data_IF_576629453179
#
_entry.id   IF_576629453179
#
_cell.length_a   1.000
_cell.length_b   1.000
_cell.length_c   1.000
_cell.angle_alpha   90.00
_cell.angle_beta   90.00
_cell.angle_gamma   90.00
#
_symmetry.space_group_name_H-M   'P 1'
#
loop_
_entity.id
_entity.type
_entity.pdbx_description
1 polymer ?
#
# COMPACT_ATOMS: atom_id res chain seq x y z
N UNK A 1 -6.64 9.25 -10.34
CA UNK A 1 -6.54 7.30 -10.39
C UNK A 1 -4.85 7.48 -9.29
N UNK A 2 -4.84 6.08 -8.88
CA UNK A 2 -4.44 5.32 -7.80
C UNK A 2 -2.88 6.01 -7.87
N UNK A 3 -2.21 6.37 -9.02
CA UNK A 3 -0.99 6.72 -9.39
C UNK A 3 -0.52 8.43 -9.49
N UNK A 4 -1.68 9.20 -9.24
CA UNK A 4 -1.87 10.70 -8.65
C UNK A 4 -1.25 11.03 -7.25
N UNK A 5 -1.08 9.30 -6.36
CA UNK A 5 -1.14 9.51 -5.12
C UNK A 5 -0.23 9.27 -4.44
N UNK A 6 0.81 8.10 -5.72
CA UNK A 6 1.98 7.32 -5.57
C UNK A 6 2.91 8.18 -5.10
N UNK A 7 3.74 7.17 -4.17
CA UNK A 7 4.82 8.06 -3.31
C UNK A 7 6.21 7.11 -3.48
N UNK A 8 6.85 7.53 -4.12
CA UNK A 8 8.26 6.74 -4.61
C UNK A 8 9.90 7.43 -3.15
N UNK A 9 10.22 6.21 -2.64
CA UNK A 9 11.36 6.63 -1.60
C UNK A 9 12.53 5.87 -2.33
N UNK A 10 13.73 6.38 -2.07
CA UNK A 10 14.91 5.52 -2.12
C UNK A 10 15.96 5.54 -1.39
N UNK A 11 16.01 4.55 -1.12
CA UNK A 11 17.45 5.01 -0.25
C UNK A 11 18.62 3.82 -0.74
N UNK A 12 19.95 4.43 -0.01
CA UNK A 12 21.35 3.74 0.04
C UNK A 12 21.77 3.21 1.52
N UNK A 13 22.81 2.85 1.63
CA UNK A 13 23.29 2.46 2.63
C UNK A 13 23.44 3.67 3.48
N UNK A 14 23.34 4.93 3.24
CA UNK A 14 23.40 5.88 3.99
C UNK A 14 21.92 6.51 4.40
N UNK A 15 21.14 5.65 4.17
CA UNK A 15 19.65 6.39 4.27
C UNK A 15 18.99 6.84 3.23
N UNK A 16 17.74 7.65 3.06
CA UNK A 16 16.69 8.11 2.05
C UNK A 16 17.83 9.00 1.92
N UNK A 17 17.72 9.05 0.15
CA UNK A 17 18.80 9.71 -0.71
C UNK A 17 17.51 10.77 -2.21
N UNK A 18 16.10 10.16 -2.29
CA UNK A 18 15.11 10.50 -2.69
C UNK A 18 13.78 10.18 -2.42
N UNK A 19 13.39 10.94 -2.37
CA UNK A 19 11.38 11.32 -2.52
C UNK A 19 10.75 11.68 -3.21
N UNK A 20 9.67 11.30 -3.79
CA UNK A 20 8.89 11.39 -4.96
C UNK A 20 7.26 11.57 -4.17
N UNK A 21 6.66 12.60 -3.88
CA UNK A 21 5.34 13.05 -2.75
C UNK A 21 4.07 12.21 -4.52
N UNK A 22 4.18 12.23 -5.50
CA UNK A 22 3.72 11.77 -6.55
C UNK A 22 4.04 11.78 -7.80
N UNK A 23 3.25 10.32 -8.27
CA UNK A 23 4.67 9.65 -9.86
C UNK A 23 5.02 11.21 -10.97
N UNK A 24 3.99 11.84 -10.93
CA UNK A 24 4.79 13.09 -11.71
C UNK A 24 5.89 13.72 -11.61
N UNK A 25 6.21 13.82 -10.61
CA UNK A 25 7.40 14.69 -9.72
C UNK A 25 8.91 13.69 -10.00
N UNK A 26 8.82 12.14 -10.42
CA UNK A 26 9.54 11.45 -10.56
C UNK A 26 10.47 11.33 -12.13
N UNK A 27 11.21 11.87 -12.52
CA UNK A 27 12.08 11.90 -13.37
C UNK A 27 11.79 10.34 -14.00
N UNK A 28 11.56 10.11 -15.56
CA UNK A 28 11.74 8.96 -16.13
C UNK A 28 13.41 8.48 -15.91
N UNK A 29 13.60 8.89 -16.00
CA UNK A 29 15.44 8.39 -15.53
C UNK A 29 16.60 9.20 -14.21
N UNK A 30 16.47 8.25 -13.54
CA UNK A 30 17.39 8.62 -12.03
C UNK A 30 18.65 8.48 -12.67
N UNK A 31 19.10 9.55 -11.67
CA UNK A 31 20.35 10.35 -11.94
C UNK A 31 21.50 9.27 -10.04
N UNK A 32 21.90 8.36 -9.96
CA UNK A 32 22.25 7.93 -8.56
C UNK A 32 23.52 7.60 -9.05
N UNK A 33 24.53 7.49 -8.22
CA UNK A 33 25.72 7.33 -8.23
C UNK A 33 25.93 5.28 -7.91
N UNK A 34 27.39 5.02 -8.29
CA UNK A 34 26.96 3.41 -7.96
C UNK A 34 26.73 2.89 -6.81
N UNK A 35 25.94 2.06 -6.59
CA UNK A 35 26.03 1.21 -5.21
C UNK A 35 24.91 0.48 -5.34
N UNK A 36 24.45 0.28 -3.62
CA UNK A 36 23.10 -0.49 -3.94
C UNK A 36 21.72 0.35 -3.32
N UNK A 37 21.30 0.02 -3.39
CA UNK A 37 19.74 1.19 -3.34
C UNK A 37 18.91 -0.42 -3.00
N UNK A 38 17.55 0.99 -2.08
CA UNK A 38 16.20 -0.16 -2.20
C UNK A 38 15.64 0.77 -2.36
N UNK A 39 14.09 0.44 -2.97
CA UNK A 39 13.22 1.57 -3.25
C UNK A 39 11.91 1.26 -2.85
N UNK A 40 11.27 2.06 -2.44
CA UNK A 40 9.67 1.53 -1.70
C UNK A 40 8.53 2.66 -2.34
N UNK A 41 7.88 1.86 -2.70
CA UNK A 41 6.34 2.52 -3.43
C UNK A 41 5.61 1.93 -2.25
N UNK A 42 4.57 3.43 -2.28
CA UNK A 42 3.39 3.11 -1.55
C UNK A 42 2.41 4.13 -2.36
N UNK A 43 1.03 3.69 -2.33
CA UNK A 43 0.27 4.86 -2.98
C UNK A 43 -1.52 4.05 -2.48
N UNK A 44 -2.02 5.42 -2.21
CA UNK A 44 -3.58 5.57 -1.56
C UNK A 44 -2.83 6.00 -0.32
N UNK A 45 -4.14 6.00 0.68
CA UNK A 45 -3.89 6.33 2.15
C UNK A 45 -4.18 5.35 2.91
N UNK A 46 -2.87 5.52 4.01
CA UNK A 46 -2.65 4.30 4.88
C UNK A 46 -3.41 4.97 6.20
N UNK A 47 -4.99 4.60 6.37
CA UNK A 47 -5.90 4.58 7.31
C UNK A 47 -6.36 3.43 7.61
N UNK A 48 -6.72 3.32 9.06
CA UNK A 48 -7.02 1.97 10.18
C UNK A 48 -8.14 1.17 9.18
N UNK A 49 -9.11 2.02 8.67
CA UNK A 49 -10.38 1.60 7.86
C UNK A 49 -11.04 2.36 7.08
N UNK A 50 -11.80 2.39 5.59
CA UNK A 50 -12.11 3.16 4.98
C UNK A 50 -12.55 1.90 4.08
N UNK A 51 -13.92 2.73 3.62
CA UNK A 51 -14.78 2.19 2.41
C UNK A 51 -14.01 2.46 0.77
N UNK A 52 -13.60 1.56 0.16
CA UNK A 52 -13.33 1.69 -1.62
C UNK A 52 -11.64 2.52 -1.90
N UNK A 53 -11.24 2.54 -0.26
CA UNK A 53 -9.69 2.91 -0.47
C UNK A 53 -9.27 1.77 0.08
N UNK A 54 -7.99 1.83 -1.04
CA UNK A 54 -6.90 0.55 -1.23
C UNK A 54 -6.19 1.08 -0.99
N UNK A 55 -4.75 0.82 -0.57
CA UNK A 55 -3.47 0.52 -0.33
C UNK A 55 -2.33 0.02 -0.89
N UNK A 56 -1.83 0.55 -1.20
CA UNK A 56 -0.76 -0.71 -2.11
C UNK A 56 0.63 0.06 -1.69
N UNK A 57 1.61 -1.31 -1.27
CA UNK A 57 3.06 -1.33 -1.01
C UNK A 57 3.89 -1.87 -2.11
N UNK A 58 5.19 -1.67 -2.64
CA UNK A 58 6.07 -2.17 -2.93
C UNK A 58 7.28 -2.05 -2.44
N UNK A 59 8.32 -3.07 -2.46
CA UNK A 59 9.72 -2.97 -2.71
C UNK A 59 10.71 -3.89 -3.85
N UNK A 60 11.81 -2.68 -4.42
CA UNK A 60 12.56 -3.66 -4.80
C UNK A 60 14.19 -3.06 -4.33
N UNK A 61 15.06 -4.16 -4.28
CA UNK A 61 16.83 -3.80 -4.24
C UNK A 61 17.11 -3.97 -5.42
N UNK A 62 18.20 -2.81 -5.95
CA UNK A 62 18.29 -3.02 -6.92
C UNK A 62 19.96 -2.13 -7.01
N UNK A 63 20.99 -2.80 -7.89
CA UNK A 63 22.20 -1.72 -8.19
C UNK A 63 22.15 -0.77 -9.36
N UNK A 64 23.23 -0.28 -8.97
CA UNK A 64 23.67 0.77 -9.97
C UNK A 64 25.23 0.63 -10.56
N UNK A 65 25.58 -0.09 -11.66
CA UNK A 65 26.80 0.22 -11.95
C UNK A 65 27.53 1.04 -12.85
N UNK A 66 28.75 1.69 -12.84
CA UNK A 66 29.54 2.54 -13.41
C UNK A 66 29.04 1.90 -14.69
N UNK A 67 28.97 3.11 -15.50
CA UNK A 67 28.50 2.45 -17.27
C UNK A 67 27.82 1.80 -17.57
N UNK A 68 26.87 1.34 -16.22
CA UNK A 68 25.80 0.53 -17.15
C UNK A 68 24.02 1.65 -17.14
N UNK A 69 22.96 0.91 -17.91
CA UNK A 69 21.96 1.84 -17.72
C UNK A 69 21.09 0.87 -16.89
N UNK A 70 20.19 0.97 -15.37
CA UNK A 70 20.05 -0.26 -14.50
C UNK A 70 18.20 0.23 -14.74
N UNK A 71 17.72 -0.64 -14.47
CA UNK A 71 16.15 -0.64 -14.46
C UNK A 71 15.49 -1.46 -13.69
N UNK A 72 14.67 -0.48 -12.26
CA UNK A 72 14.25 -1.71 -11.23
C UNK A 72 12.65 -1.58 -11.50
N UNK A 73 11.65 -2.76 -11.36
CA UNK A 73 10.36 -2.63 -11.26
C UNK A 73 10.23 -3.22 -10.09
N UNK A 74 9.22 -2.33 -9.41
CA UNK A 74 8.81 -2.80 -8.19
C UNK A 74 6.94 -2.95 -8.37
N UNK A 75 7.02 -3.95 -7.81
CA UNK A 75 5.47 -4.52 -7.73
C UNK A 75 4.84 -4.67 -6.90
N UNK A 76 3.61 -3.30 -6.76
CA UNK A 76 2.84 -2.65 -5.34
C UNK A 76 1.65 -3.78 -5.31
N UNK A 77 1.44 -4.46 -4.52
CA UNK A 77 0.64 -5.35 -4.09
C UNK A 77 -0.39 -4.71 -2.81
N UNK A 78 -1.94 -5.09 -2.78
CA UNK A 78 -2.66 -4.39 -2.09
C UNK A 78 -2.17 -4.53 -0.48
N UNK A 79 -1.89 -3.43 0.66
CA UNK A 79 -1.42 -3.98 1.65
C UNK A 79 -2.48 -3.88 2.75
N UNK A 80 -3.67 -3.96 2.09
CA UNK A 80 -5.39 -3.86 3.27
C UNK A 80 -5.76 -5.52 3.05
N UNK A 81 -6.22 -5.73 4.04
CA UNK A 81 -7.28 -6.93 4.23
C UNK A 81 -8.60 -6.31 3.79
N UNK A 82 -9.53 -6.95 2.82
CA UNK A 82 -10.97 -6.25 2.36
C UNK A 82 -12.39 -7.19 3.26
N UNK A 83 -13.52 -6.43 3.30
CA UNK A 83 -14.14 -6.91 3.72
C UNK A 83 -15.37 -6.47 2.91
N UNK A 84 -16.55 -7.49 2.49
CA UNK A 84 -17.58 -7.41 2.27
C UNK A 84 -18.71 -7.65 2.90
N UNK A 85 -20.12 -6.83 2.57
CA UNK A 85 -21.07 -7.57 3.34
C UNK A 85 -22.39 -7.88 2.57
N UNK A 86 -23.03 -8.99 2.79
CA UNK A 86 -24.13 -9.17 1.94
C UNK A 86 -25.15 -9.55 2.87
N UNK A 87 -26.18 -8.94 2.74
CA UNK A 87 -27.74 -9.85 3.66
C UNK A 87 -28.92 -10.33 2.81
N UNK A 88 -28.96 -11.61 3.17
CA UNK A 88 -30.27 -12.30 2.34
C UNK A 88 -31.47 -11.88 2.48
N UNK A 89 -32.12 -11.84 1.57
CA UNK A 89 -33.56 -11.23 1.45
C UNK A 89 -34.41 -11.68 2.54
N UNK A 90 -34.56 -12.67 2.97
CA UNK A 90 -35.36 -13.10 4.35
C UNK A 90 -35.04 -12.19 5.61
N UNK A 91 -33.99 -12.05 5.44
CA UNK A 91 -33.62 -11.30 6.88
C UNK A 91 -34.61 -10.23 7.04
N UNK A 92 -34.97 -9.49 6.49
CA UNK A 92 -35.77 -8.13 6.39
C UNK A 92 -36.90 -8.35 7.07
N UNK A 93 -37.48 -9.91 7.11
CA UNK A 93 -39.00 -9.93 7.62
C UNK A 93 -38.69 -10.57 8.77
N UNK A 94 -37.65 -10.42 9.60
CA UNK A 94 -37.60 -11.16 10.97
C UNK A 94 -37.01 -9.90 11.79
N UNK A 95 -36.12 -9.20 11.19
CA UNK A 95 -35.06 -7.88 11.86
C UNK A 95 -35.36 -7.17 10.72
N UNK A 96 -35.67 -5.83 11.71
CA UNK A 96 -35.55 -4.17 11.06
C UNK A 96 -34.35 -3.48 11.58
N UNK A 97 -34.15 -2.38 11.19
CA UNK A 97 -33.20 -1.21 11.42
C UNK A 97 -31.61 -1.93 11.79
N UNK A 98 -31.55 -2.98 11.26
CA UNK A 98 -30.03 -3.22 11.01
C UNK A 98 -28.81 -3.23 10.59
N UNK A 99 -27.63 -3.16 11.12
CA UNK A 99 -26.08 -2.83 10.55
C UNK A 99 -25.37 -4.23 10.76
N UNK A 100 -24.07 -4.21 10.05
CA UNK A 100 -22.76 -5.13 11.11
C UNK A 100 -22.18 -3.79 10.62
N UNK A 101 -21.19 -4.43 12.14
CA UNK A 101 -19.97 -3.21 12.07
C UNK A 101 -18.78 -4.37 11.95
N UNK A 102 -18.00 -4.44 10.80
CA UNK A 102 -16.59 -4.90 10.83
C UNK A 102 -15.69 -3.99 11.21
N UNK A 103 -14.45 -4.35 12.07
CA UNK A 103 -13.66 -3.92 13.10
C UNK A 103 -11.92 -5.16 12.87
N UNK A 104 -11.35 -4.23 13.40
CA UNK A 104 -9.86 -4.56 13.38
C UNK A 104 -9.52 -3.96 15.01
N UNK A 105 -8.43 -4.20 15.47
CA UNK A 105 -8.24 -3.53 16.41
C UNK A 105 -7.81 -1.74 16.76
N UNK A 106 -7.96 -1.28 15.30
CA UNK A 106 -7.60 0.20 14.94
C UNK A 106 -8.36 0.76 14.50
N UNK A 107 -9.56 0.14 13.33
CA UNK A 107 -10.25 0.71 12.03
C UNK A 107 -11.44 -0.39 12.72
N UNK A 108 -13.08 0.46 12.78
CA UNK A 108 -14.47 -0.30 12.06
C UNK A 108 -14.88 0.91 10.93
N UNK A 109 -15.52 -0.36 10.29
CA UNK A 109 -16.49 0.06 9.35
C UNK A 109 -17.99 -0.41 9.84
N UNK A 110 -18.94 0.49 9.92
CA UNK A 110 -20.29 -0.09 9.57
C UNK A 110 -20.86 -0.20 7.79
N UNK A 111 -21.34 -1.60 7.72
CA UNK A 111 -22.28 -1.34 6.52
C UNK A 111 -23.61 -1.71 6.94
N UNK A 112 -24.29 -1.00 6.13
CA UNK A 112 -25.93 -1.04 6.26
C UNK A 112 -26.41 -1.56 4.88
N UNK A 113 -27.70 -1.59 4.42
CA UNK A 113 -28.18 -1.92 3.03
C UNK A 113 -27.89 -0.80 2.27
N UNK A 114 -27.59 0.72 2.33
CA UNK A 114 -26.82 1.33 1.78
C UNK A 114 -25.53 1.55 1.10
N UNK A 115 -24.41 0.98 2.11
CA UNK A 115 -23.32 0.47 2.23
C UNK A 115 -22.77 -1.18 1.67
N UNK A 116 -23.87 -1.69 1.69
CA UNK A 116 -23.48 -3.05 1.13
C UNK A 116 -22.57 -3.34 0.02
N UNK A 117 -23.07 -2.74 -1.16
CA UNK A 117 -21.96 -2.76 -1.93
C UNK A 117 -20.67 -1.99 -2.12
N UNK A 118 -20.17 -1.34 -0.89
CA UNK A 118 -18.93 -0.79 -1.31
C UNK A 118 -17.84 -1.75 -0.45
N UNK A 119 -16.65 -1.85 -0.47
CA UNK A 119 -15.55 -2.80 -0.28
C UNK A 119 -14.91 -1.81 1.13
N UNK A 120 -14.93 -2.67 2.47
CA UNK A 120 -14.78 -2.17 3.19
C UNK A 120 -12.53 -2.59 3.13
N UNK A 121 -11.61 -1.56 3.26
CA UNK A 121 -10.40 -1.84 3.62
C UNK A 121 -9.95 -1.81 4.78
N UNK A 122 -9.41 -2.42 5.81
CA UNK A 122 -8.72 -2.61 6.40
C UNK A 122 -6.89 -2.83 6.82
N UNK A 123 -6.04 -1.95 7.51
CA UNK A 123 -5.12 -2.07 7.80
C UNK A 123 -4.83 -2.87 8.68
N UNK A 124 -4.24 -4.18 8.90
CA UNK A 124 -3.83 -5.04 9.91
C UNK A 124 -2.70 -4.32 10.64
N UNK A 125 -2.79 -4.41 11.44
CA UNK A 125 -1.54 -3.88 12.67
C UNK A 125 -0.97 -4.71 13.37
N UNK A 126 0.59 -4.66 13.28
CA UNK A 126 1.48 -5.93 13.63
C UNK A 126 0.67 -7.22 14.03
N UNK A 127 0.71 -7.95 15.05
CA UNK A 127 0.54 -9.57 14.95
C UNK A 127 -1.13 -9.50 15.00
N UNK A 128 -2.39 -8.53 15.04
CA UNK A 128 -3.66 -8.65 15.40
C UNK A 128 -4.04 -8.86 13.62
N UNK A 129 -4.44 -10.17 13.43
CA UNK A 129 -4.42 -10.70 12.35
C UNK A 129 -5.85 -11.53 12.25
N UNK A 130 -7.47 -10.26 13.22
CA UNK A 130 -8.50 -10.57 13.06
C UNK A 130 -9.48 -9.57 12.47
N UNK A 131 -10.52 -10.15 12.15
CA UNK A 131 -11.82 -9.24 11.67
C UNK A 131 -12.77 -9.28 12.71
N UNK A 132 -13.40 -8.66 13.80
CA UNK A 132 -14.40 -9.00 14.10
C UNK A 132 -15.49 -7.93 13.90
N UNK A 133 -16.60 -9.21 13.74
CA UNK A 133 -18.09 -8.18 13.59
C UNK A 133 -18.78 -8.45 14.65
N UNK A 134 -19.85 -7.10 14.48
CA UNK A 134 -20.99 -7.55 15.43
C UNK A 134 -22.39 -7.12 14.11
N UNK A 135 -23.50 -7.64 14.82
CA UNK A 135 -24.90 -6.96 14.24
C UNK A 135 -25.85 -6.53 15.15
N UNK A 136 -26.32 -5.86 14.60
CA UNK A 136 -27.33 -5.33 15.54
C UNK A 136 -28.32 -5.14 14.57
N UNK A 137 -29.61 -5.32 15.19
CA UNK A 137 -30.69 -5.14 14.66
C UNK A 137 -32.25 -5.05 15.85
N UNK A 138 -33.20 -4.93 15.00
CA UNK A 138 -34.63 -5.03 16.14
C UNK A 138 -35.33 -6.35 15.71
N UNK A 139 -35.53 -7.19 16.16
CA UNK A 139 -36.50 -8.01 15.86
C UNK A 139 -38.12 -7.77 15.80
N UNK A 140 -38.57 -8.54 15.17
CA UNK A 140 -40.79 -7.89 14.71
C UNK A 140 -41.44 -7.59 16.04
N UNK A 141 -40.80 -8.18 17.60
CA UNK A 141 -41.39 -8.14 18.32
C UNK A 141 -40.81 -6.64 19.00
N UNK A 142 -40.01 -5.83 18.49
CA UNK A 142 -39.35 -5.04 18.83
C UNK A 142 -38.38 -5.00 19.99
N UNK A 143 -37.82 -6.32 20.28
CA UNK A 143 -36.74 -6.69 20.76
C UNK A 143 -35.19 -6.36 20.05
N UNK A 144 -34.43 -5.80 20.71
CA UNK A 144 -32.95 -5.33 20.32
C UNK A 144 -32.47 -7.10 20.15
N UNK A 145 -31.85 -7.11 18.92
CA UNK A 145 -30.68 -8.42 18.77
C UNK A 145 -29.44 -8.25 18.58
N UNK A 146 -28.59 -8.47 19.23
CA UNK A 146 -27.39 -8.69 18.79
C UNK A 146 -26.27 -9.73 18.51
N UNK A 147 -25.63 -9.63 17.66
CA UNK A 147 -24.46 -11.45 17.68
C UNK A 147 -23.51 -10.68 16.90
N UNK A 148 -22.56 -11.72 17.77
CA UNK A 148 -21.00 -11.25 17.02
C UNK A 148 -20.06 -12.68 16.75
N UNK A 149 -18.88 -12.19 16.25
CA UNK A 149 -17.97 -13.00 16.26
C UNK A 149 -16.61 -12.90 15.97
N UNK A 150 -15.75 -13.48 14.91
CA UNK A 150 -13.96 -13.27 15.13
C UNK A 150 -14.10 -14.57 13.40
N UNK A 151 -13.02 -13.88 12.70
CA UNK A 151 -12.56 -14.21 11.64
C UNK A 151 -11.03 -13.99 11.87
N UNK A 152 -10.57 -15.77 12.45
CA UNK A 152 -8.81 -15.52 12.79
C UNK A 152 -7.98 -15.67 11.84
N UNK A 153 -6.55 -15.10 11.85
CA UNK A 153 -5.91 -15.72 10.76
C UNK A 153 -6.00 -14.64 9.95
N UNK A 154 -6.53 -13.80 9.52
CA UNK A 154 -7.07 -12.39 8.55
C UNK A 154 -5.86 -12.47 7.62
N UNK A 155 -5.80 -12.12 6.15
CA UNK A 155 -4.14 -11.93 5.66
C UNK A 155 -4.80 -10.58 4.99
N UNK A 156 -3.65 -9.37 4.15
CA UNK A 156 -3.83 -8.86 3.61
C UNK A 156 -3.50 -9.60 2.12
N UNK A 157 -4.54 -8.77 1.43
CA UNK A 157 -4.86 -9.10 -0.80
C UNK A 157 -5.59 -10.03 -0.37
N UNK A 158 -6.56 -10.16 0.71
CA UNK A 158 -7.69 -11.39 0.81
C UNK A 158 -8.91 -10.45 1.00
N UNK A 159 -10.15 -10.71 0.73
CA UNK A 159 -10.99 -10.45 0.41
C UNK A 159 -12.18 -11.77 1.57
N UNK A 160 -12.55 -10.75 2.57
CA UNK A 160 -13.18 -11.69 3.44
C UNK A 160 -14.97 -11.49 3.14
N UNK A 161 -15.90 -12.09 2.23
CA UNK A 161 -17.20 -11.82 2.29
C UNK A 161 -18.03 -12.52 2.87
N UNK A 162 -18.64 -11.41 4.01
CA UNK A 162 -19.68 -11.91 4.66
C UNK A 162 -21.02 -12.35 4.05
N UNK A 163 -21.91 -13.24 4.71
CA UNK A 163 -23.32 -13.08 4.15
C UNK A 163 -23.92 -13.40 5.43
N UNK A 164 -25.28 -12.74 5.67
CA UNK A 164 -25.98 -12.84 6.87
C UNK A 164 -27.61 -13.33 6.04
N UNK A 165 -27.41 -14.12 7.02
CA UNK A 165 -29.04 -15.11 6.73
C UNK A 165 -29.29 -15.38 8.00
N UNK A 166 -31.26 -15.19 7.61
CA UNK A 166 -32.40 -15.81 8.50
C UNK A 166 -31.75 -17.74 8.71
N UNK A 167 -31.84 -17.81 10.17
CA UNK A 167 -31.62 -19.69 10.19
C UNK A 167 -33.77 -19.92 10.94
N UNK A 168 -34.19 -20.00 10.24
CA UNK A 168 -35.35 -20.26 10.92
C UNK A 168 -35.35 -21.65 11.90
N UNK A 169 -34.91 -22.84 11.67
CA UNK A 169 -34.10 -24.04 12.28
C UNK A 169 -33.81 -23.85 13.44
N UNK A 170 -32.84 -23.39 13.82
CA UNK A 170 -32.03 -22.31 15.00
C UNK A 170 -33.21 -21.30 15.77
N UNK A 171 -33.59 -20.53 15.00
CA UNK A 171 -34.91 -20.14 15.45
C UNK A 171 -35.79 -20.69 16.34
N UNK A 172 -36.70 -21.52 15.67
CA UNK A 172 -37.06 -22.12 16.62
C UNK A 172 -37.20 -23.41 17.75
N UNK A 173 -35.67 -23.19 17.56
CA UNK A 173 -34.79 -24.12 18.83
C UNK A 173 -34.40 -23.40 19.80
N UNK A 174 -34.47 -22.08 19.61
CA UNK A 174 -34.09 -20.76 21.21
C UNK A 174 -32.87 -20.46 20.57
N UNK A 175 -32.00 -21.02 19.46
CA UNK A 175 -30.73 -21.06 19.40
C UNK A 175 -30.33 -19.22 18.76
N UNK A 176 -29.46 -18.88 18.10
CA UNK A 176 -29.21 -17.89 17.75
C UNK A 176 -29.69 -17.79 15.54
N UNK A 177 -30.39 -17.10 15.36
CA UNK A 177 -31.26 -17.01 14.21
C UNK A 177 -30.44 -16.42 12.70
N UNK A 178 -29.44 -15.80 13.03
CA UNK A 178 -28.76 -15.63 11.68
C UNK A 178 -27.30 -16.46 12.03
N UNK A 179 -26.99 -16.94 10.54
CA UNK A 179 -26.42 -17.47 10.25
C UNK A 179 -25.00 -16.38 9.49
N UNK A 180 -23.84 -16.78 9.97
CA UNK A 180 -23.03 -16.11 9.03
C UNK A 180 -22.13 -16.75 8.18
N UNK A 181 -21.79 -16.85 7.16
CA UNK A 181 -21.18 -17.57 6.41
C UNK A 181 -19.98 -16.33 6.05
N UNK A 182 -18.36 -16.99 5.81
CA UNK A 182 -17.43 -15.94 5.52
C UNK A 182 -17.07 -16.94 4.11
N UNK A 183 -17.10 -16.17 3.20
CA UNK A 183 -15.63 -16.75 2.14
C UNK A 183 -14.25 -16.13 1.53
N UNK A 184 -13.53 -16.55 1.84
CA UNK A 184 -12.28 -16.11 1.27
C UNK A 184 -11.72 -15.89 -0.39
N UNK A 185 -11.85 -15.08 -0.83
CA UNK A 185 -10.85 -15.19 -2.04
C UNK A 185 -9.79 -14.23 -2.33
N UNK A 186 -8.71 -14.08 -2.83
CA UNK A 186 -7.29 -13.34 -3.03
C UNK A 186 -7.49 -12.35 -4.00
N UNK A 187 -7.27 -11.41 -3.65
CA UNK A 187 -7.41 -10.48 -4.54
C UNK A 187 -5.60 -9.98 -5.24
N UNK A 188 -5.60 -10.02 -6.63
CA UNK A 188 -4.76 -9.79 -7.35
C UNK A 188 -4.58 -8.49 -8.40
N UNK A 189 -4.64 -7.68 -7.17
CA UNK A 189 -4.44 -6.63 -7.55
C UNK A 189 -2.86 -5.36 -7.77
N UNK A 190 -2.29 -5.80 -9.08
CA UNK A 190 -0.89 -5.54 -8.43
C UNK A 190 -0.36 -4.07 -10.04
N UNK A 191 0.69 -3.24 -9.55
CA UNK A 191 0.47 -1.85 -10.26
C UNK A 191 2.10 -2.32 -9.77
N UNK A 192 3.02 -1.78 -11.42
CA UNK A 192 4.16 -2.47 -11.92
C UNK A 192 5.03 -1.01 -11.52
N UNK A 193 5.77 -0.19 -11.16
CA UNK A 193 6.67 0.65 -11.46
C UNK A 193 8.13 0.83 -11.62
N UNK A 194 8.11 1.40 -12.72
CA UNK A 194 9.44 0.59 -13.16
C UNK A 194 10.48 2.31 -13.33
N UNK A 195 11.72 1.93 -12.50
CA UNK A 195 12.62 3.11 -12.73
C UNK A 195 14.01 3.26 -13.47
N UNK A 196 14.02 4.04 -13.91
CA UNK A 196 15.31 3.69 -15.21
C UNK A 196 16.40 4.53 -14.73
N UNK A 197 17.50 4.38 -14.24
CA UNK A 197 18.76 5.10 -13.91
C UNK A 197 19.67 4.81 -15.24
N UNK A 198 20.31 6.20 -15.81
CA UNK A 198 21.43 6.50 -16.71
C UNK A 198 22.64 6.91 -16.56
N UNK A 199 23.75 6.35 -17.06
CA UNK A 199 25.15 7.16 -17.32
C UNK A 199 25.18 8.63 -16.72
N UNK A 200 25.85 9.04 -15.69
CA UNK A 200 26.08 10.02 -15.44
C UNK A 200 27.22 10.79 -15.19
N UNK A 201 27.41 11.87 -15.51
CA UNK A 201 28.71 12.95 -14.40
C UNK A 201 28.07 13.63 -13.51
N UNK A 202 28.72 13.15 -12.22
CA UNK A 202 28.30 14.15 -11.22
C UNK A 202 29.07 14.74 -9.96
N UNK A 203 29.24 15.82 -9.63
CA UNK A 203 30.16 16.23 -8.56
C UNK A 203 29.57 15.85 -7.09
N UNK A 204 30.72 15.41 -6.78
CA UNK A 204 30.86 15.21 -5.16
C UNK A 204 30.40 16.13 -4.17
N UNK A 205 29.38 16.35 -3.89
CA UNK A 205 28.49 17.94 -3.53
C UNK A 205 28.63 19.09 -3.85
N UNK A 206 28.79 18.74 -4.99
CA UNK A 206 29.10 20.24 -6.13
C UNK A 206 28.11 20.51 -7.38
N UNK A 207 27.43 21.19 -8.26
CA UNK A 207 26.62 20.77 -8.93
C UNK A 207 27.80 21.22 -10.77
N UNK A 208 28.66 20.21 -11.15
CA UNK A 208 29.29 20.30 -12.42
C UNK A 208 29.49 21.25 -13.77
N UNK A 209 27.91 21.65 -13.34
CA UNK A 209 27.90 22.57 -14.75
C UNK A 209 27.39 24.03 -14.30
N UNK A 210 28.60 24.20 -12.31
CA UNK A 210 28.47 25.60 -12.16
C UNK A 210 30.26 25.46 -12.40
N UNK A 211 30.51 26.96 -12.26
CA UNK A 211 32.14 27.26 -11.93
C UNK A 211 32.77 26.52 -10.49
N UNK A 212 33.51 25.78 -10.15
CA UNK A 212 33.95 25.70 -9.56
C UNK A 212 35.06 26.19 -8.35
N UNK A 213 34.78 26.78 -7.52
CA UNK A 213 36.19 28.36 -7.14
C UNK A 213 36.90 27.34 -6.18
N UNK A 214 38.32 27.38 -6.01
CA UNK A 214 39.11 26.81 -5.70
C UNK A 214 40.46 27.79 -4.88
N UNK A 215 40.23 27.78 -3.28
CA UNK A 215 41.80 28.60 -3.02
C UNK A 215 42.60 28.01 -3.61
N UNK A 216 43.75 28.33 -3.94
CA UNK A 216 45.02 27.98 -3.94
C UNK A 216 45.88 27.34 -3.03
N UNK A 217 46.57 26.33 -2.68
CA UNK A 217 46.93 25.53 -1.83
C UNK A 217 45.97 24.74 -0.58
N UNK A 218 44.43 25.26 -0.48
CA UNK A 218 43.78 25.09 0.08
C UNK A 218 43.85 23.45 0.69
N UNK A 219 44.36 22.54 0.02
CA UNK A 219 44.49 21.36 0.25
C UNK A 219 42.98 20.23 0.16
N UNK A 220 42.34 21.24 -0.24
CA UNK A 220 40.70 20.11 -0.72
C UNK A 220 40.54 20.12 -1.60
N UNK A 221 40.10 18.66 -2.29
CA UNK A 221 39.91 17.78 -2.77
C UNK A 221 38.62 17.81 -3.14
N UNK A 222 38.49 18.10 -4.81
CA UNK A 222 36.92 17.28 -5.76
C UNK A 222 36.94 16.18 -6.52
N UNK A 223 36.25 15.42 -6.07
CA UNK A 223 35.32 14.36 -6.43
C UNK A 223 34.64 14.32 -7.58
N UNK A 224 34.76 14.13 -8.65
CA UNK A 224 34.06 13.89 -10.03
C UNK A 224 33.50 11.85 -10.19
N UNK A 225 32.34 11.85 -9.48
CA UNK A 225 31.91 10.44 -10.21
C UNK A 225 31.13 10.34 -11.73
N UNK A 226 31.78 9.72 -12.38
CA UNK A 226 31.78 9.23 -13.57
C UNK A 226 30.69 7.47 -13.45
N UNK A 227 29.38 7.84 -13.89
CA UNK A 227 29.05 6.83 -14.17
C UNK A 227 28.88 6.77 -15.74
N UNK A 228 29.08 5.74 -16.30
CA UNK A 228 29.18 5.63 -17.71
C UNK A 228 29.04 4.33 -18.34
N UNK A 229 28.35 4.17 -19.58
CA UNK A 229 27.72 2.68 -20.23
C UNK A 229 29.12 1.52 -20.82
N UNK A 230 30.03 2.53 -21.02
CA UNK A 230 31.21 2.01 -21.56
C UNK A 230 32.25 2.77 -21.15
N UNK A 231 33.86 2.28 -21.39
CA UNK A 231 34.91 2.47 -20.57
C UNK A 231 34.93 4.34 -21.43
N UNK A 232 35.25 4.85 -20.78
CA UNK A 232 35.65 6.17 -21.01
C UNK A 232 37.27 6.21 -21.68
N UNK A 233 36.88 6.99 -23.13
CA UNK A 233 37.85 7.17 -23.87
C UNK A 233 38.45 8.51 -23.61
N UNK A 234 38.52 9.54 -23.23
CA UNK A 234 38.77 10.49 -22.71
C UNK A 234 37.91 11.21 -21.69
N UNK A 235 38.57 11.88 -20.74
CA UNK A 235 38.15 12.71 -19.74
C UNK A 235 39.15 13.85 -19.85
N UNK A 236 38.65 15.56 -20.10
CA UNK A 236 39.05 16.47 -20.61
C UNK A 236 38.63 17.29 -19.50
N UNK A 237 39.83 17.57 -18.46
CA UNK A 237 39.31 18.86 -17.60
C UNK A 237 39.95 20.08 -17.69
N UNK A 238 39.17 21.52 -17.91
CA UNK A 238 39.77 22.35 -18.49
C UNK A 238 39.46 23.52 -17.13
N UNK A 239 40.76 23.60 -16.71
CA UNK A 239 40.71 24.95 -15.85
C UNK A 239 40.91 26.45 -16.16
N UNK A 240 40.07 27.03 -16.39
CA UNK A 240 40.41 28.67 -16.23
C UNK A 240 41.62 29.50 -15.15
#
# INVERSE_FOLDING_TARGET
GIYASMQTRIYSSKGLIRYYDRENLMPDILNLASGQYHVFVIAGDSVPAAFDTPYYTGSADFAVQSGETTSAEVKCTIANTLATVAFSPELANVVTDYKVKIFTTTGELSFTESTVDSVGYYMLNGKDRSLAWSFEGKKTDGKNYTQSGVVENVVKATKYAFTFSYNADNAATGGTFIDVKVNESTVDSTHNVVITQRPQIVGDKFDITQPLYYETNSGKEAAIWVNAATKLKNVKLSCE
#
